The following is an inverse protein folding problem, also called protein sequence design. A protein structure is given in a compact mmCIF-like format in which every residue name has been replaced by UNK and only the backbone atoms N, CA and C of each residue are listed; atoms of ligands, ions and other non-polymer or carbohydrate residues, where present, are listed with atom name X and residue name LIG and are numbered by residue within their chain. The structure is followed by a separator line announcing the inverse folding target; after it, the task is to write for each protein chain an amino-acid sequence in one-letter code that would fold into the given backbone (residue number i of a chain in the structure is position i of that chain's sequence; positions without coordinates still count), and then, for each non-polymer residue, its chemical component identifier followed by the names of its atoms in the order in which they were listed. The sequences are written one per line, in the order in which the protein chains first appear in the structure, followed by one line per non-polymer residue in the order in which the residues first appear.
data_IF_520527397394
#
_entry.id   IF_520527397394
#
_cell.length_a   1.000
_cell.length_b   1.000
_cell.length_c   1.000
_cell.angle_alpha   90.00
_cell.angle_beta   90.00
_cell.angle_gamma   90.00
#
_symmetry.space_group_name_H-M   'P 1'
#
loop_
_entity.id
_entity.type
_entity.pdbx_description
1 polymer ?
#
# COMPACT_ATOMS: atom_id res chain seq x y z
N UNK A 1 -4.81 -2.75 36.81
CA UNK A 1 -4.30 -1.55 36.26
C UNK A 1 -5.16 -0.90 35.51
N UNK A 2 -5.49 0.15 36.07
CA UNK A 2 -6.53 1.09 35.12
C UNK A 2 -6.51 1.30 33.49
N UNK A 3 -7.69 1.91 32.92
CA UNK A 3 -7.37 2.07 31.48
C UNK A 3 -6.53 2.75 30.92
N UNK A 4 -6.96 3.95 31.94
CA UNK A 4 -5.95 5.38 31.48
C UNK A 4 -4.30 4.87 32.06
N UNK A 5 -4.20 4.38 32.67
CA UNK A 5 -2.25 3.50 32.98
C UNK A 5 -1.86 2.62 32.12
N UNK A 6 -3.07 1.71 31.88
CA UNK A 6 -3.07 0.98 30.13
C UNK A 6 -2.39 1.74 29.25
N UNK A 7 -2.98 3.14 28.72
CA UNK A 7 -3.28 3.84 27.85
C UNK A 7 -1.69 4.65 27.82
N UNK A 8 -1.48 5.23 28.68
CA UNK A 8 0.22 5.66 28.92
C UNK A 8 1.04 4.68 29.07
N UNK A 9 1.11 3.85 29.52
CA UNK A 9 2.03 2.59 29.21
C UNK A 9 1.98 2.29 27.37
N UNK A 10 0.80 2.20 27.17
CA UNK A 10 1.10 1.87 25.73
C UNK A 10 1.76 2.90 24.88
N UNK A 11 1.42 3.93 24.94
CA UNK A 11 1.74 5.28 24.39
C UNK A 11 3.88 5.46 24.49
N UNK A 12 4.28 4.75 25.28
CA UNK A 12 5.78 4.57 25.85
C UNK A 12 6.27 3.52 25.43
N UNK A 13 5.43 2.42 24.31
CA UNK A 13 5.88 1.10 23.79
C UNK A 13 6.96 1.65 22.83
N UNK A 14 6.35 2.79 22.16
CA UNK A 14 6.92 3.47 21.26
C UNK A 14 6.99 3.14 19.64
N UNK A 15 6.10 2.04 19.60
CA UNK A 15 5.66 1.59 18.53
C UNK A 15 4.09 2.07 17.90
N UNK A 16 3.57 2.40 16.83
CA UNK A 16 2.39 3.14 16.37
C UNK A 16 1.20 2.25 16.11
N UNK A 17 2.40 0.90 15.66
CA UNK A 17 1.02 0.07 15.74
C UNK A 17 1.77 -1.52 16.06
N UNK A 18 1.02 -2.28 16.95
CA UNK A 18 1.81 -3.45 17.52
C UNK A 18 0.40 -4.43 17.34
N UNK A 19 0.87 -5.76 17.87
CA UNK A 19 0.21 -6.76 18.18
C UNK A 19 -0.40 -6.88 19.48
N UNK A 20 -1.54 -7.69 19.85
CA UNK A 20 -1.69 -8.01 21.46
C UNK A 20 -0.86 -8.61 21.99
N UNK A 21 -0.31 -9.68 20.81
CA UNK A 21 1.42 -10.69 22.09
C UNK A 21 2.15 -9.08 22.46
N UNK A 22 2.16 -8.62 21.62
CA UNK A 22 3.91 -7.15 22.06
C UNK A 22 2.98 -6.41 22.87
N UNK A 23 2.08 -5.76 23.31
CA UNK A 23 1.33 -5.27 24.47
C UNK A 23 1.12 -6.32 25.22
N UNK A 24 0.67 -7.52 25.67
CA UNK A 24 0.59 -8.47 26.54
C UNK A 24 2.42 -8.41 27.13
N UNK A 25 3.11 -8.72 26.46
CA UNK A 25 4.62 -8.92 27.07
C UNK A 25 4.92 -7.59 27.73
N UNK A 26 4.68 -6.59 26.78
CA UNK A 26 4.92 -5.00 27.58
C UNK A 26 4.24 -4.56 28.60
N UNK A 27 2.91 -4.96 28.96
CA UNK A 27 2.38 -4.96 30.13
C UNK A 27 2.73 -5.91 31.21
N UNK A 28 3.07 -7.37 31.04
CA UNK A 28 3.16 -8.61 31.75
C UNK A 28 1.77 -8.69 32.07
N UNK A 29 0.99 -8.98 30.96
CA UNK A 29 -0.31 -9.49 31.14
C UNK A 29 -0.65 -10.76 29.82
N UNK A 30 -1.54 -11.80 30.21
CA UNK A 30 -2.04 -12.57 29.58
C UNK A 30 -2.66 -12.07 28.32
N UNK A 31 -2.47 -12.59 27.45
CA UNK A 31 -2.83 -12.06 25.70
C UNK A 31 -4.60 -11.79 25.81
N UNK A 32 -5.72 -12.85 26.65
CA UNK A 32 -6.57 -12.76 26.97
C UNK A 32 -7.34 -11.42 27.42
N UNK A 33 -6.54 -10.96 28.56
CA UNK A 33 -6.24 -9.21 29.45
C UNK A 33 -5.70 -8.69 28.72
N UNK A 34 -4.91 -8.48 27.77
CA UNK A 34 -4.46 -7.44 26.84
C UNK A 34 -5.36 -7.22 26.08
N UNK A 35 -6.06 -8.96 25.19
CA UNK A 35 -7.04 -8.18 24.38
C UNK A 35 -8.37 -7.30 24.63
N UNK A 36 -8.95 -7.66 26.05
CA UNK A 36 -9.67 -7.11 26.65
C UNK A 36 -9.49 -5.61 26.78
N UNK A 37 -8.32 -5.37 26.88
CA UNK A 37 -8.27 -3.86 27.75
C UNK A 37 -7.79 -2.62 26.58
N UNK A 38 -7.18 -3.74 25.32
CA UNK A 38 -7.07 -2.79 24.12
C UNK A 38 -8.25 -2.95 23.44
N UNK A 39 -9.07 -3.55 23.67
CA UNK A 39 -10.28 -3.57 23.12
C UNK A 39 -11.65 -2.40 23.76
N UNK A 40 -11.12 -2.17 25.19
CA UNK A 40 -12.02 -1.38 25.58
C UNK A 40 -11.03 0.22 25.29
N UNK A 41 -9.91 0.35 25.20
CA UNK A 41 -9.40 1.29 24.62
C UNK A 41 -9.87 2.01 23.07
N UNK A 42 -9.86 1.22 22.58
CA UNK A 42 -10.56 1.46 21.17
C UNK A 42 -12.10 1.92 21.13
N UNK A 43 -12.60 1.52 21.77
CA UNK A 43 -14.32 1.91 22.16
C UNK A 43 -14.35 2.72 22.98
N UNK A 44 -13.31 3.29 23.52
CA UNK A 44 -12.91 4.94 24.26
C UNK A 44 -12.05 5.81 22.80
N UNK A 45 -12.06 5.51 21.81
CA UNK A 45 -11.49 6.28 20.78
C UNK A 45 -9.80 6.61 20.76
N UNK A 46 -9.03 5.74 22.01
CA UNK A 46 -7.97 6.06 22.32
C UNK A 46 -6.64 4.90 21.51
N UNK A 47 -7.37 3.76 20.74
CA UNK A 47 -6.69 2.77 19.97
C UNK A 47 -7.59 3.27 18.52
N UNK A 48 -6.95 2.10 17.77
CA UNK A 48 -8.02 1.74 16.49
C UNK A 48 -7.85 0.46 16.11
N UNK A 49 -8.50 -0.55 15.75
CA UNK A 49 -8.34 -1.72 15.89
C UNK A 49 -8.20 -1.84 14.04
N UNK A 50 -7.27 -2.83 13.03
CA UNK A 50 -6.26 -2.48 12.20
C UNK A 50 -7.37 -3.53 11.88
N UNK A 51 -7.49 -4.80 12.48
CA UNK A 51 -7.67 -6.24 12.29
C UNK A 51 -7.62 -6.67 13.32
N UNK A 52 -7.66 -7.92 13.59
CA UNK A 52 -7.62 -9.06 14.50
C UNK A 52 -6.51 -8.67 15.02
N UNK A 53 -6.33 -8.92 16.51
CA UNK A 53 -4.49 -9.02 16.95
C UNK A 53 -3.78 -7.62 16.86
N UNK A 54 -4.53 -6.87 15.86
CA UNK A 54 -3.73 -5.58 15.44
C UNK A 54 -4.01 -4.07 15.83
N UNK A 55 -3.64 -3.67 16.37
CA UNK A 55 -4.22 -1.95 17.00
C UNK A 55 -2.87 -1.32 16.73
N UNK A 56 -3.60 0.44 16.63
CA UNK A 56 -2.67 0.99 16.55
C UNK A 56 -2.97 2.45 16.80
N UNK A 57 -1.94 3.47 17.45
CA UNK A 57 -2.35 4.65 18.00
C UNK A 57 -2.42 5.94 16.95
N UNK A 58 -3.92 6.43 16.71
CA UNK A 58 -4.21 7.10 16.02
C UNK A 58 -4.02 7.98 14.95
N UNK A 59 -3.30 9.00 16.46
CA UNK A 59 -2.00 10.54 16.55
C UNK A 59 -1.01 9.83 15.50
N UNK A 60 -0.43 8.82 15.49
CA UNK A 60 1.24 8.98 15.12
C UNK A 60 1.29 7.84 13.88
N UNK A 61 -0.01 7.88 13.01
CA UNK A 61 0.32 6.85 12.33
C UNK A 61 -0.17 7.40 10.31
N UNK A 62 0.64 6.85 9.43
CA UNK A 62 0.26 7.41 8.23
C UNK A 62 -0.85 6.75 7.52
N UNK A 63 -1.81 6.79 7.27
CA UNK A 63 -2.39 5.64 6.80
C UNK A 63 -1.73 5.17 5.22
N UNK A 64 -0.80 5.30 4.45
CA UNK A 64 -0.29 4.79 3.36
C UNK A 64 0.48 3.47 4.18
N UNK A 65 1.25 3.99 5.61
CA UNK A 65 2.31 2.60 5.93
C UNK A 65 1.16 1.67 6.42
N UNK A 66 -0.18 1.91 6.21
CA UNK A 66 -1.13 0.78 6.35
C UNK A 66 -0.64 -0.84 6.05
N UNK A 67 -0.52 -0.62 4.75
CA UNK A 67 -0.35 -1.41 3.91
C UNK A 67 1.17 -2.45 4.69
N UNK A 68 2.20 -2.04 4.80
CA UNK A 68 3.24 -2.97 5.64
C UNK A 68 2.72 -3.70 7.21
N UNK A 69 1.77 -2.90 7.91
CA UNK A 69 1.33 -3.22 9.00
C UNK A 69 0.12 -4.88 8.47
N UNK A 70 -0.82 -4.14 8.11
CA UNK A 70 -1.74 -5.34 7.53
C UNK A 70 -1.06 -6.94 6.78
N UNK A 71 -0.20 -6.16 5.71
CA UNK A 71 0.25 -7.22 5.41
C UNK A 71 1.45 -8.28 5.65
N UNK A 72 1.65 -8.03 7.22
CA UNK A 72 2.96 -8.67 7.80
C UNK A 72 2.13 -10.25 7.96
N UNK A 73 3.48 -11.25 7.97
CA UNK A 73 4.99 -10.88 7.77
C UNK A 73 5.07 -10.81 6.80
N UNK A 74 4.12 -10.89 5.19
CA UNK A 74 4.77 -10.39 3.69
C UNK A 74 5.31 -8.75 3.71
N UNK A 75 5.85 -8.55 3.08
CA UNK A 75 6.45 -7.27 2.27
C UNK A 75 5.39 -6.50 1.53
N UNK A 76 5.61 -5.33 1.57
CA UNK A 76 4.25 -4.73 0.48
C UNK A 76 4.53 -3.06 0.75
N UNK A 77 4.36 -2.84 -0.49
CA UNK A 77 4.38 -1.51 -1.11
C UNK A 77 3.42 -0.72 -1.43
N UNK A 78 3.41 0.74 -1.48
CA UNK A 78 2.50 1.15 -2.21
C UNK A 78 2.41 1.32 -3.31
N UNK A 79 1.46 1.33 -4.42
CA UNK A 79 1.32 1.32 -5.88
C UNK A 79 -0.33 1.73 -6.44
N UNK A 80 0.15 1.75 -7.64
CA UNK A 80 -1.14 1.83 -8.33
C UNK A 80 -1.78 2.95 -8.60
N UNK A 81 -2.83 3.44 -8.11
CA UNK A 81 -3.45 4.41 -8.65
C UNK A 81 -2.97 5.13 -7.26
N UNK A 82 -3.06 4.53 -6.26
CA UNK A 82 -1.87 5.72 -5.07
C UNK A 82 -1.06 5.71 -5.29
N UNK A 83 -0.07 5.55 -5.49
CA UNK A 83 1.16 5.62 -6.31
C UNK A 83 1.00 6.32 -7.25
N UNK A 84 0.59 6.10 -8.23
CA UNK A 84 0.14 7.18 -9.33
C UNK A 84 -0.33 8.65 -8.77
N UNK A 85 -1.02 8.40 -8.28
CA UNK A 85 -1.76 10.35 -8.22
C UNK A 85 -0.70 10.88 -7.01
N UNK A 86 0.27 9.76 -5.77
CA UNK A 86 1.47 10.68 -5.14
C UNK A 86 2.59 10.99 -6.24
N UNK A 87 3.20 10.38 -7.53
CA UNK A 87 4.11 10.66 -8.14
C UNK A 87 3.12 12.12 -9.08
N UNK A 88 1.96 12.50 -9.10
CA UNK A 88 1.41 13.44 -9.75
C UNK A 88 1.01 12.50 -11.24
N UNK A 89 1.05 11.33 -11.36
CA UNK A 89 0.87 10.92 -12.72
C UNK A 89 -0.51 10.89 -13.33
N UNK A 90 -1.80 10.90 -11.65
CA UNK A 90 -2.96 11.25 -11.96
C UNK A 90 -3.41 12.66 -11.23
N UNK A 91 -4.81 12.70 -11.85
CA UNK A 91 -4.90 14.10 -10.70
C UNK A 91 -5.95 13.66 -10.18
N UNK A 92 -6.82 12.13 -10.11
CA UNK A 92 -7.69 11.92 -9.65
C UNK A 92 -7.33 10.76 -8.19
N UNK A 93 -8.51 11.56 -7.31
CA UNK A 93 -7.34 11.01 -5.55
C UNK A 93 -8.13 9.35 -5.49
N UNK A 94 -7.60 8.69 -5.05
CA UNK A 94 -8.00 7.10 -4.72
C UNK A 94 -8.75 7.43 -3.91
N UNK A 95 -9.68 6.94 -3.72
CA UNK A 95 -10.79 6.52 -2.33
C UNK A 95 -10.11 5.43 -1.51
N UNK A 96 -9.23 4.81 -2.36
CA UNK A 96 -8.57 2.98 -1.22
C UNK A 96 -7.50 3.22 -1.66
N UNK A 97 -6.29 3.07 -0.17
CA UNK A 97 -5.06 2.96 -0.61
C UNK A 97 -4.76 1.25 -1.48
N UNK A 98 -4.27 2.04 -2.53
CA UNK A 98 -3.55 0.26 -2.75
C UNK A 98 -2.14 0.27 -3.11
N UNK A 99 -1.95 -0.65 -2.54
CA UNK A 99 -0.76 -1.75 -2.25
C UNK A 99 -0.47 -3.24 -3.16
N UNK A 100 0.97 -3.67 -3.44
CA UNK A 100 0.96 -4.82 -3.96
C UNK A 100 1.60 -5.44 -2.61
N UNK A 101 1.86 -6.38 -2.67
CA UNK A 101 2.34 -7.58 -1.61
C UNK A 101 2.54 -9.14 -2.65
N UNK A 102 3.63 -9.93 -2.08
CA UNK A 102 4.32 -11.27 -2.23
C UNK A 102 2.85 -12.40 -1.97
N UNK A 103 2.11 -11.86 -0.36
CA UNK A 103 0.95 -11.94 -0.54
C UNK A 103 -0.20 -12.22 -0.64
N UNK A 104 -1.20 -12.75 -0.40
CA UNK A 104 -2.51 -12.77 -1.01
C UNK A 104 -3.28 -11.54 -0.95
N UNK A 105 -3.94 -11.30 -2.08
CA UNK A 105 -4.85 -9.98 -2.33
C UNK A 105 -5.84 -10.40 -1.42
N UNK A 106 -6.01 -9.23 -0.58
CA UNK A 106 -7.05 -8.82 0.30
C UNK A 106 -7.64 -7.72 0.16
N UNK A 107 -8.50 -7.19 0.77
CA UNK A 107 -9.51 -5.73 1.35
C UNK A 107 -9.43 -5.85 2.27
N UNK A 108 -8.78 -4.49 2.85
CA UNK A 108 -9.06 -4.39 4.33
C UNK A 108 -9.58 -3.22 4.91
N UNK A 109 -10.67 -2.86 5.85
CA UNK A 109 -11.49 -2.09 5.88
C UNK A 109 -11.35 -1.80 7.18
N UNK A 110 -10.59 -0.53 7.44
CA UNK A 110 -9.88 0.32 8.84
C UNK A 110 -10.94 1.30 9.19
N UNK A 111 -10.90 1.87 10.39
CA UNK A 111 -11.45 2.97 10.39
C UNK A 111 -10.17 4.76 9.84
N UNK A 112 -9.46 4.28 9.83
CA UNK A 112 -8.63 5.24 8.77
C UNK A 112 -8.67 4.86 7.06
N UNK A 113 -9.51 4.00 6.90
CA UNK A 113 -9.59 3.94 5.37
C UNK A 113 -9.65 2.80 4.92
N UNK A 114 -10.27 2.06 3.45
CA UNK A 114 -9.95 1.09 2.71
C UNK A 114 -8.63 0.72 2.16
N UNK A 115 -7.61 -0.61 2.74
CA UNK A 115 -6.44 -0.52 2.16
C UNK A 115 -7.03 -1.79 0.80
N UNK A 116 -6.50 -1.77 -0.02
CA UNK A 116 -6.59 -3.01 -1.48
C UNK A 116 -5.36 -3.39 -1.73
N UNK A 117 -4.93 -4.77 -1.43
CA UNK A 117 -3.23 -5.08 -1.42
C UNK A 117 -3.69 -6.23 -2.58
N UNK A 118 -3.00 -6.42 -3.72
CA UNK A 118 -2.79 -6.92 -4.71
C UNK A 118 -1.56 -7.94 -4.83
N UNK A 119 -1.89 -9.29 -4.69
CA UNK A 119 -0.68 -10.09 -5.28
C UNK A 119 -0.18 -10.16 -6.16
N UNK A 120 1.43 -9.80 -5.86
CA UNK A 120 2.18 -9.39 -7.23
C UNK A 120 3.73 -11.03 -7.10
N UNK A 121 3.77 -11.27 -8.23
CA UNK A 121 5.01 -12.49 -8.48
C UNK A 121 6.24 -11.91 -7.55
N UNK A 122 7.10 -12.80 -6.88
CA UNK A 122 7.99 -12.41 -5.85
C UNK A 122 9.32 -11.26 -7.11
N UNK A 123 9.05 -12.38 -8.38
CA UNK A 123 10.17 -12.04 -9.17
C UNK A 123 9.79 -10.64 -9.52
N UNK A 124 8.85 -10.00 -9.55
CA UNK A 124 8.22 -8.67 -10.19
C UNK A 124 7.94 -7.57 -9.10
N UNK A 125 8.24 -7.89 -8.05
CA UNK A 125 8.03 -7.56 -6.58
C UNK A 125 9.75 -6.54 -6.44
N UNK A 126 9.82 -5.78 -6.79
CA UNK A 126 10.80 -4.49 -7.20
C UNK A 126 10.46 -3.17 -7.63
N UNK A 127 11.26 -2.39 -7.61
CA UNK A 127 11.24 -1.03 -8.41
C UNK A 127 10.58 -0.24 -7.26
N UNK A 128 10.56 -0.12 -5.94
CA UNK A 128 9.86 0.90 -4.77
C UNK A 128 11.02 1.44 -4.13
N UNK A 129 10.91 2.44 -3.44
CA UNK A 129 11.56 3.42 -2.42
C UNK A 129 11.00 3.53 -0.80
N UNK A 130 11.77 3.20 0.16
CA UNK A 130 11.46 3.82 1.01
C UNK A 130 11.17 4.95 1.70
N UNK A 131 10.32 5.99 2.24
CA UNK A 131 10.25 7.27 2.18
C UNK A 131 10.40 7.63 4.05
N UNK A 132 11.40 8.60 3.58
CA UNK A 132 12.45 8.99 5.02
C UNK A 132 11.46 9.42 5.74
N UNK A 133 10.50 10.33 5.66
CA UNK A 133 9.21 10.56 6.61
C UNK A 133 8.32 9.80 7.49
N UNK A 134 7.86 8.71 6.67
CA UNK A 134 7.02 8.00 7.08
C UNK A 134 7.28 6.15 7.25
N UNK A 135 8.64 5.97 6.49
CA UNK A 135 8.82 4.40 6.37
C UNK A 135 7.84 3.84 5.66
N UNK A 136 7.29 4.53 4.61
CA UNK A 136 6.15 3.66 3.43
C UNK A 136 7.28 3.93 2.48
N UNK A 137 7.02 1.86 2.12
CA UNK A 137 7.53 1.56 0.98
C UNK A 137 6.67 2.09 -0.25
N UNK A 138 7.02 2.62 -1.65
CA UNK A 138 6.54 3.24 -2.31
C UNK A 138 7.16 3.15 -3.29
N UNK A 139 5.80 3.05 -4.77
CA UNK A 139 6.63 2.90 -6.17
C UNK A 139 7.06 3.45 -7.11
N UNK A 140 8.04 3.46 -7.22
CA UNK A 140 8.37 4.07 -8.17
C UNK A 140 7.23 4.69 -9.34
N UNK A 141 7.60 6.00 -9.68
CA UNK A 141 6.36 6.11 -11.08
C UNK A 141 6.29 5.35 -12.33
N UNK A 142 7.39 4.65 -12.63
CA UNK A 142 7.45 3.76 -13.69
C UNK A 142 6.67 2.44 -13.14
N UNK A 143 7.11 1.71 -12.06
CA UNK A 143 6.74 0.59 -11.35
C UNK A 143 5.15 0.69 -11.11
N UNK A 144 4.94 1.88 -10.71
CA UNK A 144 3.37 2.08 -9.95
C UNK A 144 2.34 1.87 -11.74
N UNK A 145 2.79 2.25 -12.77
CA UNK A 145 2.35 2.28 -13.74
C UNK A 145 2.48 0.61 -14.36
N UNK A 146 3.37 0.22 -14.11
CA UNK A 146 3.81 -1.18 -15.00
C UNK A 146 2.87 -2.46 -14.05
N UNK A 147 2.84 -2.31 -12.42
CA UNK A 147 2.48 -2.78 -11.52
C UNK A 147 0.37 -3.04 -11.86
N UNK A 148 0.25 -1.52 -12.08
CA UNK A 148 -1.74 -1.74 -12.98
C UNK A 148 -1.67 -2.23 -14.10
N UNK A 149 -0.48 -1.97 -15.42
CA UNK A 149 -0.77 -2.93 -16.42
C UNK A 149 -0.32 -4.31 -16.32
N UNK A 150 0.32 -4.59 -15.38
CA UNK A 150 0.32 -5.96 -15.15
C UNK A 150 -1.01 -7.05 -14.29
N UNK A 151 -1.29 -6.02 -13.46
CA UNK A 151 -2.80 -6.79 -13.27
C UNK A 151 -3.95 -6.53 -13.73
N UNK A 152 -4.29 -5.79 -14.72
CA UNK A 152 -5.22 -5.81 -15.44
C UNK A 152 -5.88 -6.53 -16.72
N UNK A 153 -5.19 -7.80 -16.36
CA UNK A 153 -5.83 -8.95 -16.86
C UNK A 153 -6.35 -9.74 -15.95
N UNK A 154 -6.46 -8.93 -14.80
CA UNK A 154 -7.55 -9.76 -13.44
C UNK A 154 -8.92 -9.45 -13.75
N UNK A 155 -10.20 -9.77 -13.73
CA UNK A 155 -11.31 -9.19 -14.27
C UNK A 155 -11.68 -8.30 -13.03
N UNK A 156 -11.10 -7.39 -12.13
CA UNK A 156 -11.45 -6.35 -11.22
C UNK A 156 -11.97 -5.17 -12.29
N UNK A 157 -13.37 -4.64 -11.11
CA UNK A 157 -12.99 -3.51 -12.06
C UNK A 157 -12.12 -2.49 -11.71
N UNK A 158 -11.39 -2.61 -10.77
CA UNK A 158 -10.49 -1.70 -10.64
C UNK A 158 -9.74 -1.15 -12.02
N UNK A 159 -9.38 -2.16 -12.91
CA UNK A 159 -8.75 -2.29 -13.96
C UNK A 159 -9.14 -1.96 -15.45
N UNK A 160 -10.83 -0.92 -15.18
CA UNK A 160 -11.41 -1.46 -16.05
C UNK A 160 -11.13 0.23 -17.27
N UNK A 161 -11.02 1.28 -16.29
CA UNK A 161 -10.48 2.34 -17.02
C UNK A 161 -9.66 2.77 -16.20
N UNK A 162 -8.08 3.07 -17.08
CA UNK A 162 -6.72 4.14 -16.06
C UNK A 162 -7.64 5.63 -16.73
N UNK A 163 -7.12 6.64 -15.41
CA UNK A 163 -7.46 7.78 -15.22
C UNK A 163 -6.78 8.27 -16.43
N UNK A 164 -6.55 9.80 -17.25
CA UNK A 164 -6.03 10.57 -17.60
C UNK A 164 -4.55 10.02 -16.98
N UNK A 165 -3.19 10.13 -18.23
CA UNK A 165 -2.07 10.25 -17.51
C UNK A 165 -1.13 11.00 -17.74
N UNK A 166 -0.83 11.94 -16.83
CA UNK A 166 0.24 13.14 -17.12
C UNK A 166 2.13 12.47 -16.95
N UNK A 167 2.71 11.91 -18.18
CA UNK A 167 3.82 11.46 -17.93
C UNK A 167 5.00 12.30 -18.41
N UNK A 168 4.95 13.54 -18.27
CA UNK A 168 5.48 14.80 -18.84
C UNK A 168 6.88 14.59 -18.25
N UNK A 169 6.93 14.87 -16.82
CA UNK A 169 8.00 15.10 -16.02
C UNK A 169 9.19 14.74 -15.01
N UNK A 170 8.57 13.22 -14.55
CA UNK A 170 9.36 12.49 -13.67
C UNK A 170 9.17 11.38 -14.31
N UNK A 171 9.10 10.70 -15.55
CA UNK A 171 8.58 9.49 -15.90
C UNK A 171 9.27 8.83 -17.02
N UNK A 172 10.32 8.14 -16.57
CA UNK A 172 11.22 7.28 -16.99
C UNK A 172 11.07 6.26 -17.90
N UNK A 173 10.53 6.41 -19.55
CA UNK A 173 10.30 5.59 -20.38
C UNK A 173 11.31 4.28 -20.67
N UNK A 174 12.56 4.93 -20.66
CA UNK A 174 13.49 3.82 -21.13
C UNK A 174 14.21 2.79 -19.90
N UNK A 175 13.09 3.51 -18.38
CA UNK A 175 13.76 2.58 -17.27
C UNK A 175 12.37 1.18 -17.23
N UNK A 176 11.10 2.20 -17.20
CA UNK A 176 9.87 0.74 -18.09
C UNK A 176 10.26 0.15 -18.41
N UNK A 177 10.95 0.33 -20.29
CA UNK A 177 11.38 -0.91 -20.57
C UNK A 177 12.30 -1.63 -20.06
N UNK A 178 13.45 -1.24 -19.00
CA UNK A 178 14.17 -2.02 -18.74
C UNK A 178 12.98 -2.97 -17.60
N UNK A 179 12.47 -2.71 -16.69
CA UNK A 179 11.86 -3.45 -15.51
C UNK A 179 10.62 -4.13 -16.21
N UNK A 180 9.78 -4.05 -17.74
CA UNK A 180 9.08 -4.70 -18.16
C UNK A 180 9.43 -5.87 -18.71
N UNK A 181 10.98 -6.06 -19.57
CA UNK A 181 11.93 -7.05 -19.76
C UNK A 181 12.26 -8.14 -18.22
N UNK A 182 12.02 -7.98 -17.09
CA UNK A 182 12.23 -8.44 -16.11
C UNK A 182 10.94 -9.45 -15.49
N UNK A 183 9.64 -8.99 -16.03
CA UNK A 183 8.53 -9.55 -16.32
C UNK A 183 9.33 -11.98 -16.65
N UNK A 184 8.73 -12.66 -16.05
CA UNK A 184 9.79 -13.93 -15.84
C UNK A 184 8.36 -14.39 -17.59
N UNK A 185 7.24 -14.45 -17.62
CA UNK A 185 6.02 -14.71 -18.30
C UNK A 185 6.01 -14.48 -19.43
N UNK A 186 6.27 -14.83 -20.30
CA UNK A 186 6.28 -14.48 -22.08
C UNK A 186 5.54 -13.32 -22.33
N UNK A 187 4.39 -14.24 -21.93
CA UNK A 187 2.97 -14.05 -22.12
C UNK A 187 2.62 -12.73 -21.66
N UNK A 188 2.66 -12.78 -20.23
CA UNK A 188 2.71 -11.11 -19.42
C UNK A 188 3.37 -10.27 -20.08
N UNK A 189 4.41 -10.29 -20.06
CA UNK A 189 5.34 -9.25 -20.98
C UNK A 189 5.11 -8.90 -22.40
N UNK A 190 4.90 -9.26 -22.91
CA UNK A 190 3.90 -9.13 -24.19
C UNK A 190 2.95 -8.59 -23.98
N UNK A 191 2.09 -8.69 -23.04
CA UNK A 191 0.59 -8.25 -23.09
C UNK A 191 0.81 -6.81 -21.89
N UNK A 192 1.84 -6.43 -21.43
CA UNK A 192 2.38 -5.45 -20.73
C UNK A 192 2.81 -4.88 -21.17
N UNK A 193 4.06 -5.38 -22.20
CA UNK A 193 4.92 -4.28 -23.48
C UNK A 193 3.59 -3.34 -24.16
N UNK A 194 3.08 -4.02 -24.68
CA UNK A 194 1.78 -3.96 -25.81
C UNK A 194 0.82 -2.49 -24.97
N UNK A 195 0.68 -2.55 -23.94
CA UNK A 195 -0.17 -2.14 -23.19
C UNK A 195 0.43 -1.07 -23.30
N UNK A 196 1.41 -0.83 -22.22
CA UNK A 196 2.66 0.40 -22.36
C UNK A 196 2.76 1.28 -23.58
N UNK A 197 3.26 0.25 -24.56
CA UNK A 197 3.71 1.26 -25.85
C UNK A 197 2.30 2.09 -26.47
N UNK A 198 0.96 1.51 -25.80
CA UNK A 198 -0.29 2.11 -26.47
C UNK A 198 -0.12 3.35 -25.82
N UNK A 199 -0.09 3.43 -24.36
CA UNK A 199 -0.49 4.12 -23.45
C UNK A 199 0.38 5.58 -23.94
N UNK A 200 2.11 5.28 -23.83
CA UNK A 200 3.18 5.69 -23.97
C UNK A 200 3.08 6.78 -25.74
N UNK A 201 2.65 6.10 -26.75
CA UNK A 201 2.16 6.83 -28.17
C UNK A 201 1.09 7.71 -28.20
N UNK A 202 -0.03 7.48 -27.13
CA UNK A 202 -0.95 8.22 -26.80
C UNK A 202 -0.65 9.40 -26.26
N UNK A 203 0.02 9.38 -24.62
CA UNK A 203 0.69 11.15 -24.42
C UNK A 203 1.51 11.92 -25.28
N UNK A 204 1.90 10.57 -26.28
CA UNK A 204 3.26 11.76 -26.77
C UNK A 204 2.42 12.32 -27.86
N UNK A 205 1.15 12.18 -28.25
CA UNK A 205 0.16 12.50 -29.39
C UNK A 205 -0.35 13.86 -28.54
N UNK A 206 -1.35 13.56 -27.40
CA UNK A 206 -1.57 14.71 -26.53
C UNK A 206 -0.86 16.05 -26.41
N UNK A 207 0.29 15.95 -26.39
CA UNK A 207 1.73 17.10 -25.87
C UNK A 207 1.91 17.52 -26.69
N UNK A 208 1.88 17.22 -28.51
CA UNK A 208 1.86 18.04 -29.21
C UNK A 208 0.66 18.82 -30.02
N UNK A 209 -0.24 18.70 -29.06
CA UNK A 209 -1.69 19.67 -29.54
C UNK A 209 -1.83 20.82 -28.67
N UNK A 210 -0.87 20.87 -27.70
CA UNK A 210 -0.55 21.90 -26.88
C UNK A 210 0.31 23.20 -26.99
#
# INVERSE_FOLDING_TARGET
MSLIETHARILQMGSNVFRTADAAAYLGLSNSTASRLLARLATAGHLLRLRHGVWAVPSKLDPLALASHLTAPFPSYVSLQSALYFHGIISQIPNVIYAVSVGRTRVFRTPLGTVSIHHLQPEFFFGFEVMETAGVAMATPEKALLDYLYLRPARSNLFRSLPELDLRSTFNIKLARRMIRRIPSVRRRTLVARAFDKLTAGAAASSRQQ
#
